data_IF_280377986545
#
_entry.id   IF_280377986545
#
_cell.length_a   1.000
_cell.length_b   1.000
_cell.length_c   1.000
_cell.angle_alpha   90.00
_cell.angle_beta   90.00
_cell.angle_gamma   90.00
#
_symmetry.space_group_name_H-M   'P 1'
#
loop_
_entity.id
_entity.type
_entity.pdbx_description
1 polymer ?
#
# COMPACT_ATOMS: atom_id res chain seq x y z
N UNK A 1 -0.52 -4.20 -8.95
CA UNK A 1 -0.55 -4.09 -7.73
C UNK A 1 0.58 -2.85 -7.08
N UNK A 2 0.25 -1.81 -6.46
CA UNK A 2 1.43 -0.80 -6.13
C UNK A 2 2.37 -1.15 -5.47
N UNK A 3 3.63 -0.63 -6.04
CA UNK A 3 4.82 -1.17 -5.41
C UNK A 3 5.00 -0.71 -4.32
N UNK A 4 5.75 -1.11 -3.13
CA UNK A 4 6.50 -0.82 -1.70
C UNK A 4 6.77 0.95 -2.13
N UNK A 5 7.67 1.09 -2.89
CA UNK A 5 7.92 2.42 -3.10
C UNK A 5 7.26 3.31 -3.24
N UNK A 6 5.80 3.20 -4.72
CA UNK A 6 4.75 4.10 -4.94
C UNK A 6 4.14 4.36 -3.56
N UNK A 7 4.13 3.32 -2.75
CA UNK A 7 3.36 3.83 -1.49
C UNK A 7 4.11 4.77 -0.09
N UNK A 8 5.53 4.28 -0.42
CA UNK A 8 6.46 5.09 0.33
C UNK A 8 6.36 7.09 -0.49
N UNK A 9 6.26 6.97 -1.63
CA UNK A 9 6.50 8.03 -2.51
C UNK A 9 5.10 8.56 -1.75
N UNK A 10 4.01 8.08 -2.45
CA UNK A 10 2.38 8.70 -2.03
C UNK A 10 2.54 9.02 -0.45
N UNK A 11 2.90 8.50 0.68
CA UNK A 11 2.89 8.19 1.67
C UNK A 11 3.87 9.66 1.91
N UNK A 12 4.58 10.32 1.63
CA UNK A 12 5.94 11.08 1.74
C UNK A 12 4.68 12.77 0.60
N UNK A 13 4.20 12.56 -0.01
CA UNK A 13 3.50 13.84 -1.04
C UNK A 13 2.00 13.97 0.14
N UNK A 14 1.37 13.04 0.47
CA UNK A 14 0.42 13.19 1.03
C UNK A 14 0.47 14.22 2.47
N UNK A 15 1.71 13.66 3.28
CA UNK A 15 2.06 14.17 4.36
C UNK A 15 2.50 16.07 4.13
N UNK A 16 3.61 15.62 3.05
CA UNK A 16 3.72 17.61 2.46
C UNK A 16 2.48 18.15 2.13
N UNK A 17 2.06 17.77 1.74
CA UNK A 17 0.52 18.24 1.24
C UNK A 17 -0.14 18.81 2.60
N UNK A 18 -0.79 18.02 3.54
CA UNK A 18 -0.85 18.13 4.48
C UNK A 18 -0.38 18.99 5.48
N UNK A 19 0.81 18.96 5.36
CA UNK A 19 1.69 20.06 6.58
C UNK A 19 1.85 21.22 5.63
N UNK A 20 1.79 21.40 4.66
CA UNK A 20 1.44 22.42 3.81
C UNK A 20 0.12 23.31 4.02
N UNK A 21 -1.09 22.59 4.31
CA UNK A 21 -2.18 22.58 5.07
C UNK A 21 -3.41 22.42 4.24
N UNK A 22 -3.50 21.22 3.45
CA UNK A 22 -3.97 20.72 2.41
C UNK A 22 -5.19 19.55 3.75
N UNK A 23 -5.87 19.53 3.62
CA UNK A 23 -6.80 18.25 4.04
C UNK A 23 -6.89 17.37 3.73
N UNK A 24 -6.34 16.05 4.50
CA UNK A 24 -5.78 14.56 4.00
C UNK A 24 -6.41 14.15 2.91
N UNK A 25 -8.07 14.11 3.10
CA UNK A 25 -9.18 13.81 2.61
C UNK A 25 -8.93 14.13 0.81
N UNK A 26 -8.60 15.35 0.51
CA UNK A 26 -8.39 16.19 -0.66
C UNK A 26 -6.90 15.52 -0.87
N UNK A 27 -5.49 15.60 -0.14
CA UNK A 27 -4.63 15.04 -0.77
C UNK A 27 -4.51 13.76 -1.36
N UNK A 28 -4.79 13.01 -0.63
CA UNK A 28 -5.38 11.01 -1.27
C UNK A 28 -6.23 11.40 -2.30
N UNK A 29 -7.31 12.11 -2.70
CA UNK A 29 -8.29 11.97 -3.98
C UNK A 29 -7.43 12.32 -5.29
N UNK A 30 -6.40 13.87 -5.18
CA UNK A 30 -5.11 13.86 -6.16
C UNK A 30 -4.42 12.90 -6.45
N UNK A 31 -4.29 11.97 -5.79
CA UNK A 31 -3.25 10.21 -5.95
C UNK A 31 -4.24 9.07 -6.27
N UNK A 32 -5.80 9.77 -6.50
CA UNK A 32 -6.94 8.61 -6.62
C UNK A 32 -7.18 7.01 -5.92
N UNK A 33 -6.32 8.13 -4.32
CA UNK A 33 -6.38 6.93 -3.21
C UNK A 33 -7.53 7.48 -2.37
N UNK A 34 -8.27 6.28 -1.36
CA UNK A 34 -9.18 6.84 0.06
C UNK A 34 -8.35 6.94 1.14
N UNK A 35 -8.91 7.34 1.94
CA UNK A 35 -7.89 8.00 3.23
C UNK A 35 -7.35 6.70 4.43
N UNK A 36 -8.89 5.65 3.83
CA UNK A 36 -8.89 4.06 4.33
C UNK A 36 -7.34 3.75 3.59
N UNK A 37 -6.92 3.68 2.55
CA UNK A 37 -6.02 3.15 1.68
C UNK A 37 -4.70 3.34 2.24
N UNK A 38 -4.73 4.90 2.61
CA UNK A 38 -3.47 5.43 3.25
C UNK A 38 -2.99 4.84 4.57
N UNK A 39 -4.38 4.62 5.71
CA UNK A 39 -4.04 4.38 6.93
C UNK A 39 -3.86 2.99 6.59
N UNK A 40 -4.27 2.30 6.03
CA UNK A 40 -3.30 0.51 5.59
C UNK A 40 -2.38 0.54 5.57
N UNK A 41 -1.98 1.03 4.73
CA UNK A 41 -0.85 1.11 3.85
C UNK A 41 0.50 1.68 5.61
N UNK A 42 0.16 2.53 5.96
CA UNK A 42 1.03 3.20 7.38
C UNK A 42 0.73 2.39 8.37
N UNK A 43 -0.22 1.17 8.84
CA UNK A 43 -0.49 0.44 10.01
C UNK A 43 0.90 -0.11 10.56
N UNK A 44 0.53 0.40 11.69
CA UNK A 44 1.95 0.26 12.80
C UNK A 44 3.07 1.14 12.35
N UNK A 45 2.79 2.53 11.95
CA UNK A 45 3.48 3.59 11.71
C UNK A 45 4.98 3.96 10.69
N UNK A 46 5.10 2.91 9.82
CA UNK A 46 5.42 2.54 8.54
C UNK A 46 4.61 1.92 7.44
N UNK A 47 5.19 2.27 6.51
CA UNK A 47 4.58 1.83 5.29
C UNK A 47 5.02 0.46 4.73
N UNK A 48 3.76 -0.53 4.89
CA UNK A 48 3.86 -2.28 4.85
C UNK A 48 4.01 -2.25 3.48
N UNK A 49 5.15 -3.16 2.86
CA UNK A 49 5.33 -3.86 1.97
C UNK A 49 4.16 -4.82 1.26
N UNK A 50 4.01 -5.16 0.25
CA UNK A 50 3.41 -6.11 -0.33
C UNK A 50 3.75 -7.67 0.00
N UNK A 51 3.07 -8.14 1.17
CA UNK A 51 3.60 -9.56 1.34
C UNK A 51 3.41 -10.67 0.71
N UNK A 52 2.16 -10.49 -0.57
CA UNK A 52 2.13 -11.54 -1.44
C UNK A 52 3.12 -12.25 -2.23
N UNK A 53 4.55 -11.42 -2.73
CA UNK A 53 5.78 -12.25 -3.17
C UNK A 53 6.46 -12.30 -2.01
N UNK A 54 6.34 -11.63 -0.64
CA UNK A 54 7.20 -12.31 0.43
C UNK A 54 6.71 -13.54 1.26
N UNK A 55 5.53 -14.02 1.36
CA UNK A 55 5.03 -15.11 2.46
C UNK A 55 5.13 -16.03 1.18
N UNK A 56 6.37 -17.10 1.85
CA UNK A 56 5.89 -18.81 1.41
C UNK A 56 4.68 -19.06 1.36
N UNK A 57 4.40 -19.25 0.58
CA UNK A 57 3.15 -20.04 0.23
C UNK A 57 3.20 -21.77 -0.01
N UNK A 58 2.81 -22.39 1.12
CA UNK A 58 2.11 -23.97 0.16
C UNK A 58 1.73 -24.32 -0.81
N UNK A 59 2.46 -25.23 -1.24
CA UNK A 59 1.95 -25.63 -2.64
C UNK A 59 0.00 -25.71 -2.54
N UNK A 60 -0.58 -25.71 -3.83
CA UNK A 60 -1.69 -26.02 -2.95
C UNK A 60 -2.68 -27.34 -3.55
N UNK A 61 -3.21 -28.02 -2.19
CA UNK A 61 -3.31 -29.24 -2.11
C UNK A 61 -4.11 -30.25 -3.46
N UNK A 62 -4.71 -29.68 -4.52
CA UNK A 62 -4.80 -30.13 -5.66
C UNK A 62 -4.19 -29.71 -6.93
N UNK A 63 -3.08 -30.06 -6.79
CA UNK A 63 -1.55 -29.28 -7.62
C UNK A 63 -1.50 -30.84 -8.63
N UNK A 64 -1.94 -30.54 -9.81
CA UNK A 64 -2.11 -31.63 -10.49
C UNK A 64 -0.60 -32.07 -11.21
N UNK A 65 -0.11 -33.39 -10.62
CA UNK A 65 0.97 -33.81 -11.40
C UNK A 65 0.87 -33.87 -12.85
N UNK A 66 2.01 -34.09 -13.43
CA UNK A 66 2.31 -34.69 -15.20
C UNK A 66 1.86 -36.08 -14.67
N UNK A 67 1.33 -36.34 -15.67
CA UNK A 67 1.29 -37.63 -15.71
C UNK A 67 2.49 -38.34 -17.12
#
# INVERSE_FOLDING_TARGET
>A
MISTLHRQTATLLIEEAVTAGARRAKACAELEISDRTLRRWTNGGQVQPDQRPLVQRPGPANKLSPG
#
